data_IF_012668084528
#
_entry.id   IF_012668084528
#
_cell.length_a   1.000
_cell.length_b   1.000
_cell.length_c   1.000
_cell.angle_alpha   90.00
_cell.angle_beta   90.00
_cell.angle_gamma   90.00
#
_symmetry.space_group_name_H-M   'P 1'
#
loop_
_entity.id
_entity.type
_entity.pdbx_description
1 polymer ?
#
# COMPACT_ATOMS: atom_id res chain seq x y z
N UNK A 1 -0.40 -6.43 9.77
CA UNK A 1 0.18 -6.04 11.32
C UNK A 1 0.35 -7.06 12.37
N UNK A 2 -1.16 -8.24 12.54
CA UNK A 2 -1.26 -8.94 13.27
C UNK A 2 -0.44 -10.52 12.88
N UNK A 3 -0.35 -10.80 11.65
CA UNK A 3 0.06 -11.70 11.16
C UNK A 3 1.91 -11.83 11.44
N UNK A 4 2.38 -10.09 10.80
CA UNK A 4 3.87 -9.84 10.89
C UNK A 4 4.06 -9.91 12.59
N UNK A 5 3.05 -9.24 13.66
CA UNK A 5 3.47 -9.70 15.11
C UNK A 5 3.28 -10.54 15.90
N UNK A 6 2.28 -11.55 15.19
CA UNK A 6 2.36 -12.98 15.35
C UNK A 6 3.38 -14.45 14.96
N UNK A 7 4.60 -13.42 13.99
CA UNK A 7 5.63 -14.02 13.37
C UNK A 7 7.13 -13.41 14.18
N UNK A 8 6.84 -12.41 15.53
CA UNK A 8 7.53 -12.05 16.30
C UNK A 8 8.31 -11.10 15.27
N UNK A 9 8.17 -10.59 14.21
CA UNK A 9 8.30 -9.51 13.60
C UNK A 9 7.62 -7.85 14.02
N UNK A 10 9.04 -6.89 14.29
CA UNK A 10 8.69 -5.92 15.35
C UNK A 10 8.80 -4.83 13.42
N UNK A 11 7.73 -4.13 13.65
CA UNK A 11 7.09 -3.43 12.79
C UNK A 11 6.77 -1.94 12.71
N UNK A 12 7.01 -0.87 12.09
CA UNK A 12 6.56 0.24 12.10
C UNK A 12 5.74 0.69 11.28
N UNK A 13 4.48 0.99 11.84
CA UNK A 13 3.03 1.74 10.64
C UNK A 13 2.98 3.30 10.43
N UNK A 14 3.22 3.76 9.30
CA UNK A 14 3.28 4.88 9.18
C UNK A 14 1.71 5.27 8.37
N UNK A 15 1.35 6.47 8.60
CA UNK A 15 0.04 6.58 8.09
C UNK A 15 0.47 7.57 6.61
N UNK A 16 0.39 7.15 5.46
CA UNK A 16 1.02 8.06 4.18
C UNK A 16 -0.52 7.95 3.05
N UNK A 17 -0.45 8.51 2.19
CA UNK A 17 -0.84 8.69 0.98
C UNK A 17 -0.21 8.75 -0.32
N UNK A 18 -1.42 7.83 -1.34
CA UNK A 18 -0.52 7.25 -2.89
C UNK A 18 -0.91 8.90 -3.59
N UNK A 19 0.10 9.54 -4.48
CA UNK A 19 0.08 10.18 -5.58
C UNK A 19 -0.95 10.35 -6.33
N UNK A 20 -1.16 9.01 -6.78
CA UNK A 20 -1.85 8.52 -7.96
C UNK A 20 -3.20 8.90 -7.18
N UNK A 21 -3.69 8.35 -6.51
CA UNK A 21 -4.96 7.95 -6.09
C UNK A 21 -5.60 8.86 -5.24
N UNK A 22 -4.73 9.85 -4.61
CA UNK A 22 -4.64 10.68 -3.70
C UNK A 22 -5.74 9.90 -2.34
N UNK A 23 -5.63 8.50 -2.38
CA UNK A 23 -6.12 7.75 -1.38
C UNK A 23 -5.38 7.60 -0.07
N UNK A 24 -6.21 7.08 1.20
CA UNK A 24 -4.76 6.46 2.31
C UNK A 24 -4.20 5.61 2.38
N UNK A 25 -3.12 5.43 2.58
CA UNK A 25 -2.02 4.00 2.47
C UNK A 25 -1.81 4.13 3.70
N UNK A 26 -1.34 2.61 3.79
CA UNK A 26 -0.33 2.26 4.93
C UNK A 26 1.38 1.89 4.43
N UNK A 27 2.49 2.46 5.08
CA UNK A 27 3.80 2.44 4.65
C UNK A 27 4.16 1.76 6.21
N UNK A 28 4.49 0.49 5.94
CA UNK A 28 5.10 -0.74 7.04
C UNK A 28 6.81 -0.03 6.82
N UNK A 29 7.71 0.10 8.31
CA UNK A 29 8.90 -0.24 8.08
C UNK A 29 9.10 -1.44 9.16
N UNK A 30 10.19 -2.87 8.21
CA UNK A 30 10.15 -3.42 9.01
C UNK A 30 11.78 -3.74 8.96
N UNK A 31 12.05 -3.80 9.98
CA UNK A 31 14.06 -4.25 10.12
C UNK A 31 14.07 -5.54 10.57
N UNK A 32 15.12 -6.21 9.57
CA UNK A 32 14.84 -7.68 10.16
C UNK A 32 16.40 -8.32 9.59
N UNK A 33 17.01 -9.32 9.85
CA UNK A 33 18.22 -9.73 9.47
C UNK A 33 17.76 -10.60 7.97
N UNK A 34 19.36 -10.37 7.23
CA UNK A 34 18.89 -10.95 5.92
C UNK A 34 18.25 -12.50 5.55
N UNK A 35 19.00 -13.18 6.52
CA UNK A 35 17.98 -14.29 6.38
C UNK A 35 16.61 -14.58 6.44
N UNK A 36 15.71 -13.62 7.10
CA UNK A 36 14.36 -13.45 7.29
C UNK A 36 13.61 -12.82 6.17
N UNK A 37 14.25 -12.21 5.71
CA UNK A 37 13.81 -11.69 4.20
C UNK A 37 12.56 -11.79 3.69
N UNK A 38 12.88 -13.12 2.76
CA UNK A 38 12.00 -13.99 2.49
C UNK A 38 10.38 -14.24 3.22
N UNK A 39 10.75 -14.60 4.36
CA UNK A 39 10.17 -15.13 5.26
C UNK A 39 9.01 -13.70 5.14
N UNK A 40 9.26 -12.47 5.57
CA UNK A 40 8.30 -11.19 5.56
C UNK A 40 7.75 -11.21 4.45
N UNK A 41 8.80 -11.21 3.10
CA UNK A 41 7.29 -11.21 1.76
C UNK A 41 7.02 -12.26 1.70
N UNK A 42 7.00 -13.68 2.38
CA UNK A 42 6.02 -14.63 2.35
C UNK A 42 5.17 -13.98 2.99
N UNK A 43 4.49 -13.33 4.11
CA UNK A 43 3.75 -13.45 4.87
C UNK A 43 3.07 -11.69 4.43
N UNK A 44 4.03 -10.92 3.89
CA UNK A 44 3.36 -9.74 2.99
C UNK A 44 2.77 -10.01 2.04
N UNK A 45 3.23 -11.05 1.38
CA UNK A 45 2.18 -12.32 -0.43
C UNK A 45 0.73 -12.45 0.23
N UNK A 46 1.05 -13.34 1.40
CA UNK A 46 -0.22 -14.04 1.56
C UNK A 46 -1.29 -13.26 2.06
N UNK A 47 -0.95 -11.44 2.52
CA UNK A 47 -2.39 -10.83 3.19
C UNK A 47 -2.60 -9.63 2.12
N UNK A 48 -1.16 -9.22 1.25
CA UNK A 48 -1.81 -8.48 0.34
C UNK A 48 -2.20 -8.86 -0.79
N UNK A 49 -3.81 -8.66 -1.08
CA UNK A 49 -4.47 -8.61 -1.85
C UNK A 49 -4.44 -7.58 -2.73
N UNK A 50 -4.48 -7.94 -4.32
CA UNK A 50 -4.92 -6.40 -5.58
C UNK A 50 -6.23 -6.71 -5.34
N UNK A 51 -7.10 -5.46 -5.61
CA UNK A 51 -8.47 -5.59 -5.90
C UNK A 51 -8.84 -4.06 -7.13
N UNK A 52 -9.91 -4.94 -7.92
CA UNK A 52 -10.61 -3.71 -8.88
C UNK A 52 -10.95 -2.79 -7.94
N UNK A 53 -11.02 -1.32 -8.49
CA UNK A 53 -11.68 -0.01 -7.84
C UNK A 53 -11.82 0.64 -9.16
N UNK A 54 -13.22 0.78 -8.71
CA UNK A 54 -13.94 1.97 -10.00
C UNK A 54 -14.04 3.17 -9.81
N UNK A 55 -13.03 4.30 -10.28
CA UNK A 55 -12.86 5.57 -10.50
C UNK A 55 -14.03 6.53 -11.28
N UNK A 56 -15.04 7.36 -10.63
CA UNK A 56 -15.77 8.12 -11.26
C UNK A 56 -14.98 9.45 -11.08
N UNK A 57 -13.94 10.37 -12.30
CA UNK A 57 -13.59 11.42 -12.65
C UNK A 57 -15.25 12.55 -12.05
N UNK A 58 -14.84 12.94 -10.90
CA UNK A 58 -15.80 14.52 -10.87
C UNK A 58 -15.61 15.04 -11.56
N UNK A 59 -17.01 15.61 -12.99
CA UNK A 59 -16.87 16.81 -13.40
C UNK A 59 -16.12 18.39 -13.37
N UNK A 60 -15.53 18.64 -13.59
CA UNK A 60 -15.31 20.48 -13.10
C UNK A 60 -16.58 20.75 -13.15
N UNK A 61 -16.97 21.81 -11.88
CA UNK A 61 -18.26 22.43 -12.19
C UNK A 61 -18.32 23.71 -12.39
N UNK A 62 -18.93 23.26 -13.62
CA UNK A 62 -19.44 24.40 -15.08
C UNK A 62 -20.70 23.93 -15.21
N UNK A 63 -21.69 24.30 -15.01
CA UNK A 63 -22.91 24.81 -15.32
C UNK A 63 -23.42 24.78 -16.96
N UNK A 64 -24.98 24.47 -17.27
CA UNK A 64 -25.84 23.44 -17.28
C UNK A 64 -25.49 22.91 -18.91
N UNK A 65 -24.71 21.46 -19.44
CA UNK A 65 -24.97 21.26 -20.51
C UNK A 65 -25.04 19.27 -20.23
N UNK A 66 -26.26 18.79 -20.74
CA UNK A 66 -26.66 17.79 -21.00
C UNK A 66 -25.84 16.63 -20.80
N UNK A 67 -25.84 15.70 -19.58
CA UNK A 67 -25.26 14.47 -19.52
C UNK A 67 -24.05 14.21 -19.89
N UNK A 68 -22.76 14.56 -19.02
CA UNK A 68 -21.82 14.32 -18.77
C UNK A 68 -21.58 12.73 -18.41
N UNK A 69 -21.56 11.22 -19.62
CA UNK A 69 -21.75 10.33 -19.41
C UNK A 69 -19.97 10.14 -18.68
N UNK A 70 -19.92 10.19 -17.65
CA UNK A 70 -18.13 9.82 -16.93
C UNK A 70 -18.36 8.14 -16.48
N UNK A 71 -17.87 7.40 -17.65
CA UNK A 71 -17.55 6.13 -17.64
C UNK A 71 -15.98 6.06 -16.43
N UNK A 72 -16.58 4.97 -15.33
CA UNK A 72 -16.06 4.55 -14.52
C UNK A 72 -14.41 3.78 -14.64
N UNK A 73 -13.66 4.74 -14.34
CA UNK A 73 -12.21 3.89 -14.96
C UNK A 73 -11.75 2.92 -13.57
N UNK A 74 -11.55 1.30 -14.17
CA UNK A 74 -10.95 0.50 -13.59
C UNK A 74 -9.55 0.42 -13.60
N UNK A 75 -9.04 0.52 -12.06
CA UNK A 75 -8.05 0.88 -11.68
C UNK A 75 -7.70 -0.65 -11.21
N UNK A 76 -7.00 -0.84 -10.93
CA UNK A 76 -6.41 -2.03 -9.94
C UNK A 76 -5.79 -1.50 -9.06
N UNK A 77 -5.91 -1.43 -7.43
CA UNK A 77 -5.82 -0.79 -6.34
C UNK A 77 -5.05 -1.80 -5.05
N UNK A 78 -4.39 -1.58 -4.47
CA UNK A 78 -3.78 -2.69 -3.12
C UNK A 78 -2.78 -3.67 -4.25
N UNK A 79 -2.47 -4.77 -3.26
CA UNK A 79 -1.61 -5.62 -3.07
C UNK A 79 -0.64 -5.00 -2.62
N UNK A 80 1.04 -4.90 -2.46
CA UNK A 80 2.20 -4.71 -1.72
C UNK A 80 3.26 -4.01 -2.70
N UNK A 81 3.73 -2.43 -2.37
CA UNK A 81 4.95 -2.20 -3.15
C UNK A 81 5.93 -2.45 -2.09
N UNK A 82 7.29 -3.60 -2.46
CA UNK A 82 8.44 -3.28 -1.22
C UNK A 82 9.61 -3.38 -1.72
N UNK A 83 10.17 -2.34 -1.06
CA UNK A 83 11.46 -1.91 -1.24
C UNK A 83 12.57 -2.79 0.18
N UNK A 84 13.48 -3.49 -0.61
CA UNK A 84 14.17 -4.12 0.36
C UNK A 84 15.63 -3.27 0.23
N UNK A 85 16.18 -2.71 1.34
CA UNK A 85 17.02 -1.69 1.42
C UNK A 85 18.19 -2.16 2.37
N UNK A 86 19.85 -2.34 1.88
CA UNK A 86 20.71 -2.92 2.97
C UNK A 86 20.84 -2.07 3.96
N UNK A 87 21.20 -2.36 4.86
CA UNK A 87 21.49 -1.41 6.18
C UNK A 87 22.84 -1.54 6.52
N UNK A 88 23.56 -0.75 6.48
CA UNK A 88 25.02 -0.89 7.22
C UNK A 88 25.20 -1.14 8.42
N UNK A 89 24.18 -0.85 8.94
CA UNK A 89 24.28 -0.77 11.16
C UNK A 89 23.18 -0.62 10.74
N UNK A 90 22.41 -1.46 12.19
CA UNK A 90 21.44 -1.13 12.70
C UNK A 90 21.37 -1.37 14.31
N UNK A 91 20.90 -0.98 15.00
CA UNK A 91 21.17 -0.96 16.35
C UNK A 91 19.71 -0.74 17.43
N UNK A 92 19.83 -1.73 18.51
CA UNK A 92 18.24 -1.10 19.87
C UNK A 92 19.10 -1.01 20.82
N UNK A 93 18.58 0.34 21.06
CA UNK A 93 19.24 0.71 22.57
C UNK A 93 17.68 0.50 23.46
#
# INVERSE_FOLDING_TARGET
MEALTGAQFQATMLASTGGFLREGNSTIIIGVQDEQVDEVLTIIQKISHRREQLLSPMPPVVEPVDSYVTYPVKVEVGGAIVFVLGVDRMERI
#
